data_IF_478653189505
#
_entry.id   IF_478653189505
#
_cell.length_a   1.000
_cell.length_b   1.000
_cell.length_c   1.000
_cell.angle_alpha   90.00
_cell.angle_beta   90.00
_cell.angle_gamma   90.00
#
_symmetry.space_group_name_H-M   'P 1'
#
loop_
_entity.id
_entity.type
_entity.pdbx_description
1 polymer ?
#
# COMPACT_ATOMS: atom_id res chain seq x y z
N UNK A 1 -2.11 -55.87 -49.66
CA UNK A 1 -1.47 -56.46 -48.53
C UNK A 1 -1.58 -55.18 -47.20
N UNK A 2 -2.96 -55.14 -46.37
CA UNK A 2 -3.02 -53.95 -45.54
C UNK A 2 -1.72 -53.89 -44.43
N UNK A 3 -0.82 -52.98 -44.55
CA UNK A 3 -0.12 -53.33 -43.82
C UNK A 3 -0.72 -52.89 -41.96
N UNK A 4 -0.13 -53.68 -41.52
CA UNK A 4 -0.62 -54.30 -39.78
C UNK A 4 -0.62 -53.21 -38.98
N UNK A 5 -1.35 -52.66 -37.99
CA UNK A 5 -1.42 -51.76 -37.15
C UNK A 5 -0.05 -51.53 -35.80
N UNK A 6 0.71 -52.61 -35.98
CA UNK A 6 2.17 -52.41 -35.23
C UNK A 6 3.17 -51.67 -35.69
N UNK A 7 2.75 -50.28 -36.23
CA UNK A 7 3.49 -49.14 -36.46
C UNK A 7 3.85 -48.36 -35.15
N UNK A 8 4.84 -47.41 -34.93
CA UNK A 8 5.39 -46.77 -33.96
C UNK A 8 4.61 -45.70 -34.19
N UNK A 9 3.58 -45.43 -32.99
CA UNK A 9 3.14 -44.36 -33.24
C UNK A 9 3.61 -43.08 -31.83
N UNK A 10 2.91 -41.83 -32.10
CA UNK A 10 3.22 -40.78 -31.44
C UNK A 10 3.00 -41.37 -29.61
N UNK A 11 2.17 -41.85 -29.74
CA UNK A 11 1.66 -42.56 -27.97
C UNK A 11 2.75 -43.89 -27.64
N UNK A 12 3.55 -44.36 -28.23
CA UNK A 12 4.17 -45.23 -28.69
C UNK A 12 5.64 -44.78 -28.23
N UNK A 13 5.79 -43.80 -28.88
CA UNK A 13 7.41 -43.16 -29.01
C UNK A 13 7.23 -41.84 -27.75
N UNK A 14 6.44 -41.82 -26.97
CA UNK A 14 5.69 -40.30 -26.60
C UNK A 14 7.43 -40.37 -25.42
N UNK A 15 8.28 -41.51 -25.27
CA UNK A 15 9.24 -41.36 -24.21
C UNK A 15 10.43 -41.25 -24.97
N UNK A 16 10.53 -40.93 -26.28
CA UNK A 16 11.40 -40.47 -27.68
C UNK A 16 11.45 -39.10 -27.95
N UNK A 17 10.25 -38.73 -27.44
CA UNK A 17 9.74 -37.14 -28.07
C UNK A 17 10.11 -36.10 -26.95
N UNK A 18 11.65 -35.42 -27.26
CA UNK A 18 11.79 -34.23 -26.16
C UNK A 18 10.78 -33.27 -25.71
N UNK A 19 10.57 -33.01 -24.75
CA UNK A 19 9.62 -31.95 -24.25
C UNK A 19 10.50 -31.24 -24.29
N UNK A 20 10.02 -29.81 -25.13
CA UNK A 20 10.97 -29.02 -25.45
C UNK A 20 10.13 -27.58 -23.98
N UNK A 21 11.04 -27.49 -23.34
CA UNK A 21 11.10 -26.78 -21.92
C UNK A 21 11.17 -24.91 -22.46
N UNK A 22 10.24 -23.98 -22.77
CA UNK A 22 11.18 -22.54 -22.55
C UNK A 22 11.83 -22.24 -21.42
N UNK A 23 13.38 -21.62 -22.30
CA UNK A 23 14.00 -21.14 -21.22
C UNK A 23 13.53 -19.39 -20.63
N UNK A 24 12.81 -19.19 -21.21
CA UNK A 24 11.92 -18.37 -20.96
C UNK A 24 10.98 -18.59 -19.48
N UNK A 25 11.34 -18.04 -18.02
CA UNK A 25 10.41 -17.70 -17.25
C UNK A 25 9.70 -16.66 -17.08
N UNK A 26 7.88 -17.04 -17.52
CA UNK A 26 6.96 -15.93 -17.40
C UNK A 26 7.01 -15.40 -15.91
N UNK A 27 7.50 -14.37 -15.63
CA UNK A 27 7.10 -14.14 -13.75
C UNK A 27 5.75 -13.73 -13.60
N UNK A 28 5.10 -14.25 -13.02
CA UNK A 28 3.45 -13.33 -12.40
C UNK A 28 3.81 -11.84 -12.46
N UNK A 29 2.23 -11.49 -13.04
CA UNK A 29 2.67 -9.47 -12.68
C UNK A 29 2.66 -9.41 -11.68
N UNK A 30 2.97 -7.98 -10.92
CA UNK A 30 3.40 -7.44 -9.45
C UNK A 30 2.51 -6.43 -9.38
N UNK A 31 2.08 -6.54 -8.56
CA UNK A 31 1.11 -4.85 -7.97
C UNK A 31 1.97 -3.46 -7.66
N UNK A 32 1.66 -2.57 -8.36
CA UNK A 32 1.84 -1.39 -8.19
C UNK A 32 2.46 -1.50 -6.74
N UNK A 33 3.88 -0.97 -5.99
CA UNK A 33 3.81 0.26 -4.83
C UNK A 33 4.20 1.14 -4.86
N UNK A 34 3.60 1.59 -4.28
CA UNK A 34 3.49 3.20 -4.36
C UNK A 34 3.59 3.67 -3.10
N UNK A 35 3.33 3.57 -2.10
CA UNK A 35 2.76 4.35 -0.50
C UNK A 35 4.26 4.43 -0.16
N UNK A 36 5.52 3.52 -0.23
CA UNK A 36 6.36 3.76 1.00
C UNK A 36 7.12 5.03 0.76
N UNK A 37 6.95 5.78 -1.37
CA UNK A 37 7.07 6.96 -1.42
C UNK A 37 6.89 8.33 -1.67
N UNK A 38 5.25 7.62 -0.92
CA UNK A 38 4.49 8.69 -0.65
C UNK A 38 4.69 9.48 0.84
N UNK A 39 4.93 8.71 1.94
CA UNK A 39 5.54 8.91 3.27
C UNK A 39 6.42 9.70 3.24
N UNK A 40 6.42 10.34 4.91
CA UNK A 40 7.61 10.79 5.58
C UNK A 40 9.04 9.31 5.59
N UNK A 41 10.20 9.46 5.11
CA UNK A 41 11.02 8.76 5.68
C UNK A 41 11.80 9.26 6.92
N UNK A 42 11.89 8.05 7.69
CA UNK A 42 12.73 8.35 8.71
C UNK A 42 14.19 7.18 8.67
N UNK A 43 15.65 7.50 8.65
CA UNK A 43 16.34 6.68 8.51
C UNK A 43 17.12 6.59 9.84
N UNK A 44 16.52 5.06 10.20
CA UNK A 44 17.36 4.72 11.90
C UNK A 44 18.47 3.85 12.00
N UNK A 45 19.00 3.74 10.34
CA UNK A 45 20.14 3.00 10.08
C UNK A 45 21.46 2.62 11.25
N UNK A 46 21.42 1.26 11.56
CA UNK A 46 22.65 1.36 12.54
C UNK A 46 22.82 1.82 13.81
N UNK A 47 21.48 2.55 14.14
CA UNK A 47 21.43 2.97 15.63
C UNK A 47 21.20 1.57 16.64
N UNK A 48 21.00 2.01 17.73
CA UNK A 48 20.59 0.90 19.19
C UNK A 48 19.38 2.01 19.05
N UNK A 49 18.14 0.85 19.44
CA UNK A 49 16.84 1.36 20.02
C UNK A 49 15.83 0.83 19.21
N UNK A 50 14.55 0.82 19.72
CA UNK A 50 13.28 0.22 19.28
C UNK A 50 12.12 0.79 18.98
N UNK A 51 12.43 2.07 20.06
CA UNK A 51 11.43 3.32 19.15
C UNK A 51 11.68 4.80 19.59
N UNK A 52 11.21 5.45 18.38
CA UNK A 52 12.14 6.60 17.89
C UNK A 52 10.54 7.84 18.46
N UNK A 53 11.13 8.44 19.28
CA UNK A 53 9.66 9.80 19.90
C UNK A 53 10.19 11.36 19.13
N UNK A 54 9.20 11.62 18.90
CA UNK A 54 9.19 12.65 17.97
C UNK A 54 8.19 13.70 18.47
N UNK A 55 8.55 14.29 18.68
CA UNK A 55 8.16 15.54 19.56
C UNK A 55 7.35 15.95 19.07
N UNK A 56 6.11 16.61 19.49
CA UNK A 56 5.10 17.07 19.32
C UNK A 56 4.65 18.58 19.96
N UNK A 57 4.92 20.11 19.69
CA UNK A 57 4.64 20.97 20.36
C UNK A 57 3.20 21.61 20.35
N UNK A 58 2.97 21.93 21.60
CA UNK A 58 1.48 22.30 21.09
C UNK A 58 1.60 23.59 21.02
N UNK A 59 0.18 23.73 20.31
CA UNK A 59 0.23 25.18 19.83
C UNK A 59 -0.73 26.22 20.47
N UNK A 60 0.10 27.28 20.94
CA UNK A 60 -0.76 28.10 21.53
C UNK A 60 -1.64 29.34 21.31
N UNK A 61 -2.67 29.69 21.62
CA UNK A 61 -3.87 30.74 21.07
C UNK A 61 -3.56 31.93 21.74
N UNK A 62 -3.31 33.13 20.78
CA UNK A 62 -3.57 34.25 21.28
C UNK A 62 -4.72 34.80 22.37
N UNK A 63 -4.27 35.53 22.83
CA UNK A 63 -5.27 36.10 24.11
C UNK A 63 -5.46 37.25 24.10
N UNK A 64 -6.44 38.60 24.18
CA UNK A 64 -6.35 39.45 24.29
C UNK A 64 -6.50 40.18 25.63
N UNK A 65 -5.23 41.17 25.55
CA UNK A 65 -4.38 42.13 26.59
C UNK A 65 -5.41 43.00 26.88
N UNK A 66 -5.91 43.36 28.59
CA UNK A 66 -6.60 44.71 28.52
C UNK A 66 -5.98 45.76 28.90
N UNK A 67 -5.48 47.14 28.95
CA UNK A 67 -4.80 47.81 29.41
C UNK A 67 -4.87 47.80 31.05
N UNK A 68 -3.82 48.24 30.96
CA UNK A 68 -3.53 47.79 32.88
C UNK A 68 -3.19 46.37 33.16
N UNK A 69 -3.01 45.29 32.82
CA UNK A 69 -3.66 43.87 32.69
C UNK A 69 -1.97 43.08 32.72
N UNK A 70 -1.55 42.32 33.61
CA UNK A 70 -0.66 41.58 33.12
C UNK A 70 -0.55 40.50 32.45
N UNK A 71 0.27 39.58 31.53
CA UNK A 71 0.07 39.10 30.72
C UNK A 71 -0.27 37.84 31.17
N UNK A 72 -1.13 36.72 30.59
CA UNK A 72 -1.68 35.97 30.90
C UNK A 72 -0.20 34.54 30.46
N UNK A 73 0.31 34.27 30.76
CA UNK A 73 1.15 33.21 30.59
C UNK A 73 0.36 31.65 29.53
N UNK A 74 0.46 30.96 28.75
CA UNK A 74 0.21 30.45 28.11
C UNK A 74 1.37 28.90 28.31
N UNK A 75 -0.15 27.56 28.89
CA UNK A 75 0.56 26.52 29.16
C UNK A 75 1.25 25.99 28.09
N UNK A 76 2.58 25.34 27.95
CA UNK A 76 3.05 24.93 26.51
C UNK A 76 2.63 22.84 27.50
N UNK A 77 1.84 22.45 27.07
CA UNK A 77 1.78 20.99 27.15
C UNK A 77 2.43 20.06 25.86
N UNK A 78 3.67 19.44 25.73
CA UNK A 78 4.23 19.01 24.60
C UNK A 78 3.89 17.36 24.57
N UNK A 79 3.36 16.51 23.50
CA UNK A 79 3.23 15.19 23.66
C UNK A 79 4.34 14.64 22.73
N UNK A 80 4.26 13.58 22.56
CA UNK A 80 5.43 12.58 21.72
C UNK A 80 4.37 11.68 21.08
N UNK A 81 4.87 11.58 19.51
CA UNK A 81 4.21 10.74 18.63
C UNK A 81 5.82 9.47 18.84
N UNK A 82 5.52 8.43 19.04
CA UNK A 82 6.33 7.44 19.20
C UNK A 82 6.30 6.10 17.94
N UNK A 83 7.28 6.02 17.26
CA UNK A 83 8.02 5.21 16.76
C UNK A 83 7.96 4.47 16.62
N UNK A 84 7.13 2.86 17.40
CA UNK A 84 7.73 1.75 17.71
C UNK A 84 8.47 0.68 16.17
N UNK A 85 9.63 0.06 16.16
CA UNK A 85 10.74 -0.55 15.33
C UNK A 85 10.87 -1.98 15.80
N UNK A 86 9.35 -2.63 15.44
CA UNK A 86 8.78 -3.60 15.87
C UNK A 86 8.29 -4.90 14.79
N UNK A 87 8.51 -4.45 13.07
CA UNK A 87 8.68 -5.42 12.12
C UNK A 87 9.88 -6.06 11.61
N UNK A 88 9.74 -7.51 11.81
CA UNK A 88 10.49 -7.63 11.18
C UNK A 88 10.34 -8.64 10.34
N UNK A 89 10.09 -9.08 8.53
CA UNK A 89 9.73 -9.22 7.87
C UNK A 89 11.31 -10.59 7.49
N UNK A 90 10.38 -11.88 6.76
CA UNK A 90 11.64 -12.44 5.97
C UNK A 90 11.28 -13.19 4.62
N UNK A 91 11.77 -13.36 4.22
CA UNK A 91 11.72 -14.31 3.22
C UNK A 91 12.67 -15.65 2.96
N UNK A 92 12.32 -16.60 3.04
CA UNK A 92 13.64 -18.00 2.89
C UNK A 92 12.76 -19.03 2.06
N UNK A 93 14.10 -19.51 1.20
CA UNK A 93 13.72 -20.35 0.16
C UNK A 93 15.01 -21.59 0.41
N UNK A 94 15.25 -22.46 0.46
CA UNK A 94 15.85 -23.56 0.53
C UNK A 94 16.21 -24.27 -0.98
N UNK A 95 17.14 -24.36 -2.12
CA UNK A 95 17.08 -24.36 -3.42
C UNK A 95 18.02 -25.81 -3.21
N UNK A 96 17.43 -27.30 -3.56
CA UNK A 96 18.51 -28.38 -3.30
C UNK A 96 19.52 -28.37 -4.64
N UNK A 97 20.62 -28.68 -4.53
CA UNK A 97 21.52 -28.89 -5.12
C UNK A 97 20.92 -29.52 -6.96
N UNK A 98 20.20 -30.79 -6.96
CA UNK A 98 19.55 -31.61 -7.78
C UNK A 98 18.64 -30.92 -8.14
N UNK A 99 17.84 -29.96 -7.53
CA UNK A 99 16.84 -28.90 -8.73
C UNK A 99 17.63 -28.14 -9.48
N UNK A 100 18.34 -27.22 -9.08
CA UNK A 100 19.17 -25.78 -9.80
C UNK A 100 20.28 -26.82 -10.94
N UNK A 101 20.50 -28.24 -10.70
CA UNK A 101 21.33 -28.59 -11.85
C UNK A 101 20.52 -29.03 -12.97
N UNK A 102 19.45 -29.78 -12.47
CA UNK A 102 18.19 -30.12 -13.70
C UNK A 102 17.34 -29.31 -14.16
N UNK A 103 16.93 -27.67 -13.69
CA UNK A 103 16.36 -26.64 -13.88
C UNK A 103 17.08 -26.06 -15.01
N UNK A 104 16.44 -25.41 -15.88
CA UNK A 104 17.04 -24.90 -17.56
C UNK A 104 16.99 -23.53 -17.25
N UNK A 105 16.65 -23.19 -15.91
CA UNK A 105 16.86 -21.21 -15.96
C UNK A 105 17.34 -21.20 -14.47
N UNK A 106 18.08 -20.17 -13.82
CA UNK A 106 18.50 -19.82 -12.42
C UNK A 106 17.51 -19.54 -11.82
N UNK A 107 16.91 -20.53 -10.75
CA UNK A 107 15.80 -19.87 -9.99
C UNK A 107 16.28 -19.41 -8.79
N UNK A 108 17.41 -19.43 -8.56
CA UNK A 108 18.17 -18.32 -7.41
C UNK A 108 17.69 -16.55 -8.03
N UNK A 109 17.81 -16.54 -9.17
CA UNK A 109 17.95 -14.74 -9.85
C UNK A 109 16.08 -14.74 -9.71
N UNK A 110 15.14 -15.46 -9.70
CA UNK A 110 13.88 -15.56 -9.94
C UNK A 110 13.45 -15.49 -8.53
N UNK A 111 13.81 -15.96 -7.34
CA UNK A 111 13.72 -16.01 -6.06
C UNK A 111 14.08 -14.55 -5.13
N UNK A 112 15.28 -14.47 -6.15
CA UNK A 112 15.98 -12.98 -5.22
C UNK A 112 15.09 -12.02 -5.58
N UNK A 113 14.41 -11.63 -6.80
CA UNK A 113 13.66 -10.91 -7.19
C UNK A 113 12.42 -11.01 -6.78
N UNK A 114 11.96 -12.16 -6.23
CA UNK A 114 10.62 -12.20 -6.00
C UNK A 114 10.59 -11.83 -4.42
N UNK A 115 11.69 -12.29 -3.72
CA UNK A 115 12.15 -12.31 -1.83
C UNK A 115 11.81 -10.21 -2.11
N UNK A 116 12.49 -9.58 -2.85
CA UNK A 116 12.41 -8.30 -2.50
C UNK A 116 11.03 -7.77 -3.22
N UNK A 117 10.33 -8.08 -3.68
CA UNK A 117 8.93 -7.39 -3.68
C UNK A 117 8.08 -7.96 -3.06
N UNK A 118 8.10 -9.45 -2.62
CA UNK A 118 7.36 -9.81 -1.34
C UNK A 118 7.59 -8.92 -0.01
N UNK A 119 8.85 -8.66 0.24
CA UNK A 119 9.17 -7.86 1.41
C UNK A 119 8.81 -6.32 0.69
N UNK A 120 8.68 -5.97 -0.27
CA UNK A 120 8.41 -4.49 -0.50
C UNK A 120 6.84 -4.06 -0.59
N UNK A 121 6.41 -5.28 -0.94
CA UNK A 121 4.66 -5.39 -1.35
C UNK A 121 3.79 -5.58 0.63
N UNK A 122 5.09 -6.28 1.05
CA UNK A 122 4.52 -6.00 2.97
C UNK A 122 4.26 -4.88 3.75
N UNK A 123 5.85 -3.76 3.33
CA UNK A 123 5.82 -2.40 4.12
C UNK A 123 4.55 -1.71 3.43
N UNK A 124 4.53 -1.81 2.31
CA UNK A 124 3.25 -1.41 1.07
C UNK A 124 1.92 -1.72 1.95
N UNK A 125 1.40 -2.69 2.02
CA UNK A 125 0.43 -2.86 2.70
C UNK A 125 0.66 -2.63 3.77
N UNK A 126 1.72 -2.87 5.21
CA UNK A 126 1.12 -2.22 6.18
C UNK A 126 1.11 -0.70 6.20
N UNK A 127 1.47 -0.14 5.70
CA UNK A 127 1.54 1.63 5.26
C UNK A 127 -0.08 1.84 5.23
N UNK A 128 -0.69 1.31 3.56
CA UNK A 128 -1.89 1.62 3.50
C UNK A 128 -3.30 1.33 4.78
N UNK A 129 -2.74 -0.01 5.64
CA UNK A 129 -3.38 -0.58 6.90
C UNK A 129 -4.01 0.71 8.21
N UNK A 130 -2.55 1.51 8.14
CA UNK A 130 -2.54 2.68 9.02
C UNK A 130 -3.60 3.13 8.44
N UNK A 131 -3.93 3.89 7.71
CA UNK A 131 -4.80 4.34 7.02
C UNK A 131 -6.34 3.96 7.88
N UNK A 132 -6.78 3.21 8.19
CA UNK A 132 -8.07 2.91 9.19
C UNK A 132 -7.45 3.68 10.35
N UNK A 133 -6.79 4.39 10.60
CA UNK A 133 -6.68 5.30 12.20
C UNK A 133 -6.85 6.66 12.03
N UNK A 134 -6.87 6.79 10.50
CA UNK A 134 -7.14 8.51 10.14
C UNK A 134 -8.21 8.82 10.77
N UNK A 135 -8.43 10.29 10.97
CA UNK A 135 -9.54 10.67 12.13
C UNK A 135 -10.04 10.03 13.43
N UNK A 136 -9.03 9.52 13.72
CA UNK A 136 -8.77 9.13 15.27
C UNK A 136 -9.97 7.41 14.85
N UNK A 137 -9.60 7.22 14.17
CA UNK A 137 -10.26 5.51 13.39
C UNK A 137 -9.10 4.20 14.84
N UNK A 138 -10.10 3.35 14.48
CA UNK A 138 -9.18 2.29 15.49
C UNK A 138 -8.24 1.57 14.16
N UNK A 139 -7.11 0.95 14.58
CA UNK A 139 -6.14 0.54 13.68
C UNK A 139 -6.35 -1.01 13.92
N UNK A 140 -7.13 -1.67 14.44
CA UNK A 140 -7.20 -3.30 15.04
C UNK A 140 -7.86 -3.98 14.37
N UNK A 141 -8.81 -3.31 13.46
CA UNK A 141 -10.19 -4.58 13.56
C UNK A 141 -10.79 -4.45 11.67
N UNK A 142 -10.02 -3.57 10.85
CA UNK A 142 -10.32 -2.99 9.75
C UNK A 142 -11.95 -2.62 9.37
N UNK A 143 -12.18 -2.22 10.83
CA UNK A 143 -13.50 -1.47 10.69
C UNK A 143 -13.54 -0.09 9.55
N UNK A 144 -12.70 0.66 9.91
CA UNK A 144 -12.75 1.71 9.55
C UNK A 144 -13.83 2.82 9.53
N UNK A 145 -14.06 2.95 10.92
CA UNK A 145 -15.53 3.31 11.78
C UNK A 145 -15.03 4.89 11.42
N UNK A 146 -14.07 5.53 11.03
CA UNK A 146 -14.21 7.10 10.46
C UNK A 146 -13.53 7.53 9.05
N UNK A 147 -13.93 6.10 8.34
CA UNK A 147 -13.90 6.75 6.85
C UNK A 147 -15.35 7.40 6.42
N UNK A 148 -15.09 7.73 5.58
CA UNK A 148 -16.16 8.60 4.73
C UNK A 148 -16.40 7.71 3.41
N UNK A 149 -17.58 7.77 3.05
CA UNK A 149 -18.26 6.67 1.64
C UNK A 149 -17.53 7.88 0.47
N UNK A 150 -17.69 7.09 -0.64
CA UNK A 150 -17.19 8.05 -1.87
C UNK A 150 -18.02 9.01 -2.47
N UNK A 151 -19.11 9.22 -1.64
CA UNK A 151 -19.92 10.66 -2.12
C UNK A 151 -19.14 11.67 -1.54
N UNK A 152 -18.40 11.17 -0.21
CA UNK A 152 -17.30 12.12 0.20
C UNK A 152 -18.08 13.17 1.39
N UNK A 153 -19.92 12.51 1.90
CA UNK A 153 -19.89 14.01 2.66
C UNK A 153 -20.51 13.05 4.22
N UNK A 154 -20.85 11.70 3.53
CA UNK A 154 -21.29 10.86 4.94
C UNK A 154 -20.02 10.34 6.03
N UNK A 155 -20.21 9.97 6.73
CA UNK A 155 -19.25 9.05 7.11
C UNK A 155 -19.40 7.36 6.80
N UNK A 156 -18.79 6.87 6.53
CA UNK A 156 -19.10 5.22 6.74
C UNK A 156 -19.68 4.59 7.63
N UNK A 157 -20.65 3.17 7.94
CA UNK A 157 -21.44 2.90 8.93
C UNK A 157 -21.35 1.69 8.87
N UNK A 158 -20.47 0.86 7.73
CA UNK A 158 -20.37 -0.64 7.74
C UNK A 158 -21.45 -0.92 6.65
N UNK A 159 -22.43 -0.14 6.05
CA UNK A 159 -23.30 -1.53 5.12
C UNK A 159 -23.41 0.09 3.85
N UNK A 160 -23.10 1.39 4.26
CA UNK A 160 -23.25 2.65 3.36
C UNK A 160 -22.51 2.86 2.74
N UNK A 161 -21.49 2.11 1.53
CA UNK A 161 -20.69 1.97 0.71
C UNK A 161 -21.43 3.17 -0.59
N UNK A 162 -20.88 3.98 -1.55
CA UNK A 162 -21.12 4.86 -2.16
C UNK A 162 -19.53 5.02 -3.40
N UNK A 163 -20.15 4.87 -4.84
CA UNK A 163 -18.90 4.99 -5.81
C UNK A 163 -18.71 6.70 -5.73
N UNK A 164 -17.26 6.83 -5.68
CA UNK A 164 -16.64 7.94 -5.80
C UNK A 164 -17.21 8.56 -7.00
N UNK A 165 -17.52 10.06 -6.37
CA UNK A 165 -18.28 10.96 -7.15
C UNK A 165 -17.39 12.49 -7.43
N UNK A 166 -17.46 13.51 -8.47
CA UNK A 166 -16.41 14.93 -8.48
C UNK A 166 -16.97 15.26 -7.66
N UNK A 167 -18.16 15.29 -6.77
CA UNK A 167 -18.94 16.02 -5.60
C UNK A 167 -18.20 15.41 -4.61
N UNK A 168 -18.08 13.75 -3.97
CA UNK A 168 -17.60 13.48 -3.03
C UNK A 168 -15.90 13.96 -3.14
N UNK A 169 -15.31 13.40 -4.04
CA UNK A 169 -14.00 14.53 -3.68
C UNK A 169 -13.85 15.89 -3.52
N UNK A 170 -14.08 16.43 -4.22
CA UNK A 170 -14.62 17.70 -3.18
C UNK A 170 -14.86 18.20 -1.74
N UNK A 171 -15.54 16.97 -1.43
CA UNK A 171 -15.73 17.34 -0.08
C UNK A 171 -14.57 16.33 0.95
N UNK A 172 -13.87 15.24 0.30
CA UNK A 172 -12.91 14.67 0.64
C UNK A 172 -11.70 16.19 0.98
N UNK A 173 -11.34 16.57 -0.30
CA UNK A 173 -10.78 18.06 -0.06
C UNK A 173 -10.88 18.65 1.15
N UNK A 174 -11.97 19.44 0.75
CA UNK A 174 -12.70 20.11 1.97
C UNK A 174 -12.22 20.24 3.34
N UNK A 175 -12.31 18.43 3.66
CA UNK A 175 -12.07 17.81 4.71
C UNK A 175 -10.93 18.44 5.17
N UNK A 176 -10.10 18.07 4.45
CA UNK A 176 -8.41 18.24 4.44
C UNK A 176 -7.92 19.74 4.86
N UNK A 177 -8.79 21.30 3.82
CA UNK A 177 -8.28 22.13 3.81
C UNK A 177 -8.97 22.65 5.24
N UNK A 178 -10.19 21.84 5.84
CA UNK A 178 -10.80 22.68 6.78
C UNK A 178 -9.89 22.40 8.28
N UNK A 179 -8.89 20.82 7.89
CA UNK A 179 -7.95 20.48 9.05
C UNK A 179 -6.45 21.19 8.96
N UNK A 180 -6.59 22.51 8.31
CA UNK A 180 -5.63 23.07 8.18
C UNK A 180 -4.64 22.33 7.18
N UNK A 181 -4.33 21.21 6.27
CA UNK A 181 -3.45 20.80 5.87
C UNK A 181 -2.76 21.34 4.97
N UNK A 182 -1.55 21.60 4.40
CA UNK A 182 -1.14 22.15 3.74
C UNK A 182 -1.84 21.52 2.02
N UNK A 183 -1.61 22.33 0.91
CA UNK A 183 -2.19 21.54 -0.23
C UNK A 183 -1.35 20.59 -0.84
N UNK A 184 0.28 21.15 -0.89
CA UNK A 184 1.64 20.54 -1.54
C UNK A 184 1.49 18.91 -1.04
N UNK A 185 2.06 18.30 -1.67
CA UNK A 185 2.43 16.66 -1.46
C UNK A 185 1.50 16.04 -0.88
N UNK A 186 -0.16 16.50 -1.08
CA UNK A 186 -1.29 15.17 -1.38
C UNK A 186 -1.03 14.07 -2.05
N UNK A 187 -1.42 12.90 -1.73
CA UNK A 187 -1.76 11.82 -2.50
C UNK A 187 -2.69 11.54 -2.33
N UNK A 188 -3.64 10.61 -3.52
CA UNK A 188 -4.62 9.87 -3.90
C UNK A 188 -4.27 8.52 -4.03
N UNK A 189 -4.62 7.75 -3.15
CA UNK A 189 -4.59 6.54 -3.52
C UNK A 189 -5.64 5.43 -3.41
N UNK A 190 -5.79 5.22 -5.05
CA UNK A 190 -6.99 4.11 -5.08
C UNK A 190 -7.09 3.01 -5.52
N UNK A 191 -8.19 1.89 -5.15
CA UNK A 191 -8.36 0.73 -5.97
C UNK A 191 -8.55 0.77 -7.12
N UNK A 192 -8.59 0.00 -8.15
CA UNK A 192 -8.72 -0.37 -9.79
C UNK A 192 -9.97 0.15 -9.92
N UNK A 193 -10.79 -0.06 -9.43
CA UNK A 193 -12.49 0.02 -9.20
C UNK A 193 -12.47 1.04 -9.46
N UNK A 194 -12.31 2.26 -7.89
CA UNK A 194 -12.26 3.53 -8.08
C UNK A 194 -11.64 4.36 -9.42
N UNK A 195 -10.71 3.80 -10.40
CA UNK A 195 -9.97 4.25 -11.34
C UNK A 195 -11.00 4.23 -12.04
N UNK A 196 -11.66 3.02 -12.16
CA UNK A 196 -12.57 2.97 -13.58
C UNK A 196 -13.57 3.71 -13.23
N UNK A 197 -14.54 4.10 -12.25
CA UNK A 197 -15.62 5.14 -11.88
C UNK A 197 -15.00 6.27 -12.23
N UNK A 198 -13.61 6.89 -12.02
CA UNK A 198 -13.05 8.08 -12.60
C UNK A 198 -13.11 8.46 -13.67
N UNK A 199 -12.69 7.19 -14.67
CA UNK A 199 -12.54 7.23 -16.28
C UNK A 199 -14.30 7.70 -16.58
N UNK A 200 -15.58 7.16 -16.02
CA UNK A 200 -16.44 7.59 -16.05
C UNK A 200 -17.00 8.90 -15.93
N UNK A 201 -15.99 9.90 -15.03
CA UNK A 201 -16.85 11.35 -14.87
C UNK A 201 -16.31 12.44 -15.69
N UNK A 202 -17.34 12.95 -16.63
CA UNK A 202 -16.68 13.67 -18.24
C UNK A 202 -15.90 14.52 -17.38
N UNK A 203 -15.97 15.24 -16.20
CA UNK A 203 -14.97 16.52 -15.66
C UNK A 203 -13.41 15.71 -15.64
N UNK A 204 -13.07 15.17 -16.20
CA UNK A 204 -11.78 14.23 -15.75
C UNK A 204 -11.33 13.46 -16.66
N UNK A 205 -11.68 13.10 -18.19
CA UNK A 205 -11.75 12.33 -18.85
C UNK A 205 -11.68 13.55 -20.45
N UNK A 206 -13.35 14.14 -20.46
CA UNK A 206 -13.16 14.98 -22.02
C UNK A 206 -12.50 15.97 -21.93
N UNK A 207 -12.01 16.06 -22.97
CA UNK A 207 -11.02 17.27 -23.15
C UNK A 207 -11.75 18.99 -23.39
N UNK A 208 -12.98 18.96 -23.04
CA UNK A 208 -13.16 20.31 -23.16
C UNK A 208 -12.97 20.79 -21.51
N UNK A 209 -12.93 19.89 -20.95
CA UNK A 209 -12.73 20.15 -19.31
C UNK A 209 -11.50 20.18 -19.00
N UNK A 210 -10.45 18.99 -19.44
CA UNK A 210 -8.90 18.91 -19.13
C UNK A 210 -8.26 19.94 -20.60
N UNK A 211 -8.72 20.45 -21.10
CA UNK A 211 -8.08 21.30 -22.38
C UNK A 211 -6.73 20.16 -23.56
N UNK A 212 -6.66 18.85 -22.80
CA UNK A 212 -5.89 18.17 -23.32
C UNK A 212 -6.57 16.61 -23.54
N UNK A 213 -6.65 15.56 -24.49
CA UNK A 213 -7.47 14.65 -24.22
C UNK A 213 -6.49 13.34 -23.99
N UNK A 214 -5.21 13.78 -23.27
CA UNK A 214 -4.38 12.18 -22.84
C UNK A 214 -4.96 11.65 -22.20
N UNK A 215 -6.27 11.86 -21.12
CA UNK A 215 -6.63 10.82 -20.29
C UNK A 215 -7.62 9.85 -20.79
N UNK A 216 -8.07 10.12 -22.26
CA UNK A 216 -8.86 9.30 -22.73
C UNK A 216 -8.07 8.71 -23.70
N UNK A 217 -7.20 8.90 -24.11
CA UNK A 217 -5.90 7.98 -25.37
C UNK A 217 -5.44 7.60 -24.43
N UNK A 218 -4.63 7.83 -23.52
CA UNK A 218 -4.09 6.62 -22.15
C UNK A 218 -4.75 6.35 -21.01
N UNK A 219 -6.02 6.09 -20.82
CA UNK A 219 -6.47 5.80 -19.56
C UNK A 219 -5.35 6.33 -18.08
N UNK A 220 -5.06 7.17 -17.83
CA UNK A 220 -3.81 7.43 -17.31
C UNK A 220 -4.69 8.69 -16.63
N UNK A 221 -5.02 8.79 -15.43
CA UNK A 221 -5.07 9.56 -14.43
C UNK A 221 -3.95 10.60 -13.75
N UNK A 222 -4.02 11.50 -14.02
CA UNK A 222 -2.48 12.13 -13.57
C UNK A 222 -2.09 12.58 -12.38
N UNK A 223 -3.16 14.26 -12.21
CA UNK A 223 -3.47 14.50 -11.39
C UNK A 223 -4.17 15.24 -11.25
N UNK A 224 -5.78 15.64 -10.39
CA UNK A 224 -6.42 16.35 -9.52
C UNK A 224 -6.93 16.98 -8.94
N UNK A 225 -7.30 18.39 -9.53
CA UNK A 225 -7.18 19.03 -8.52
C UNK A 225 -5.81 19.72 -7.58
N UNK A 226 -4.52 19.18 -8.39
CA UNK A 226 -3.28 19.87 -7.57
C UNK A 226 -3.01 18.15 -6.54
N UNK A 227 -3.73 17.59 -6.69
CA UNK A 227 -3.41 16.39 -6.21
C UNK A 227 -2.71 14.71 -7.36
N UNK A 228 -1.76 14.09 -6.97
CA UNK A 228 -1.32 13.20 -7.70
C UNK A 228 -2.18 11.75 -7.30
N UNK A 229 -2.75 11.20 -8.75
CA UNK A 229 -3.24 9.92 -8.29
C UNK A 229 -2.58 8.53 -8.47
N UNK A 230 -2.71 7.74 -7.46
CA UNK A 230 -1.69 6.40 -7.72
C UNK A 230 -3.02 5.03 -7.43
N UNK A 231 -2.79 4.31 -8.60
CA UNK A 231 -3.64 3.39 -8.80
C UNK A 231 -2.96 2.53 -7.83
N UNK A 232 -3.42 1.59 -7.01
CA UNK A 232 -2.52 0.62 -6.35
C UNK A 232 -3.98 -0.94 -5.97
N UNK A 233 -3.34 -1.97 -5.91
CA UNK A 233 -4.29 -3.26 -6.13
C UNK A 233 -4.02 -3.60 -4.62
N UNK A 234 -3.35 -3.29 -3.92
CA UNK A 234 -2.87 -3.29 -2.75
C UNK A 234 -3.82 -2.50 -1.28
N UNK A 235 -4.99 -1.68 -1.88
CA UNK A 235 -5.60 -0.97 -1.21
C UNK A 235 -6.53 -2.01 -0.13
N UNK A 236 -6.75 -1.67 0.58
CA UNK A 236 -7.92 -2.94 1.92
C UNK A 236 -8.72 -2.92 1.37
N UNK A 237 -9.43 -4.19 1.97
CA UNK A 237 -11.16 -4.46 1.60
C UNK A 237 -10.91 -3.88 3.54
N UNK A 238 -12.62 -3.28 3.34
CA UNK A 238 -12.97 -3.06 4.96
C UNK A 238 -13.67 -4.63 5.15
N UNK A 239 -13.83 -4.92 7.11
CA UNK A 239 -14.13 -6.39 7.35
C UNK A 239 -15.56 -6.04 7.47
N UNK A 240 -16.23 -7.20 6.82
CA UNK A 240 -17.98 -7.08 6.37
C UNK A 240 -18.38 -7.15 7.92
N UNK A 241 -19.11 -6.51 7.46
CA UNK A 241 -20.22 -6.13 9.22
C UNK A 241 -20.87 -7.46 9.58
N UNK A 242 -20.57 -8.55 10.82
CA UNK A 242 -20.46 -9.52 11.38
C UNK A 242 -19.54 -10.05 11.64
N UNK A 243 -18.47 -10.26 11.03
CA UNK A 243 -17.52 -10.61 11.16
C UNK A 243 -16.71 -10.71 12.08
N UNK A 244 -16.04 -11.39 13.01
CA UNK A 244 -15.44 -11.49 14.29
C UNK A 244 -13.66 -11.65 13.54
N UNK A 245 -12.81 -10.87 13.86
CA UNK A 245 -11.01 -10.82 13.93
C UNK A 245 -10.85 -10.05 12.57
N UNK A 246 -9.65 -10.33 12.05
CA UNK A 246 -9.03 -9.87 10.99
C UNK A 246 -9.62 -10.48 9.66
N UNK A 247 -9.94 -11.88 9.63
CA UNK A 247 -9.99 -12.53 8.42
C UNK A 247 -11.44 -12.32 7.66
N UNK A 248 -12.51 -11.86 8.19
CA UNK A 248 -13.84 -11.74 7.18
C UNK A 248 -13.65 -10.62 6.54
N UNK A 249 -12.95 -10.93 5.10
CA UNK A 249 -12.59 -9.91 4.10
C UNK A 249 -14.42 -9.54 3.44
N UNK A 250 -14.40 -7.91 3.95
CA UNK A 250 -15.94 -7.40 3.28
C UNK A 250 -15.56 -7.60 1.23
N UNK A 251 -16.21 -6.85 0.55
CA UNK A 251 -16.63 -6.60 -0.80
C UNK A 251 -15.60 -5.54 -0.93
N UNK A 252 -16.10 -4.48 0.40
CA UNK A 252 -16.10 -2.94 -0.38
C UNK A 252 -14.36 -2.61 -0.26
N UNK A 253 -14.55 -1.82 -0.71
CA UNK A 253 -12.54 -1.36 -0.72
C UNK A 253 -12.31 0.00 -0.80
N UNK A 254 -11.17 0.57 -0.40
CA UNK A 254 -10.61 1.51 0.80
C UNK A 254 -9.66 2.11 -0.23
N UNK A 255 -10.48 3.54 -0.54
CA UNK A 255 -8.94 4.60 -1.28
C UNK A 255 -8.95 5.34 0.25
N UNK A 256 -7.36 6.37 0.40
CA UNK A 256 -6.99 6.70 1.23
C UNK A 256 -6.36 8.23 0.28
N UNK A 257 -6.56 9.27 0.86
CA UNK A 257 -6.32 10.58 0.78
C UNK A 257 -5.22 11.12 1.60
N UNK A 258 -4.18 11.33 1.33
CA UNK A 258 -3.37 11.85 2.28
C UNK A 258 -2.31 12.82 1.97
N UNK A 259 -1.85 13.51 3.03
CA UNK A 259 -0.95 13.78 3.42
C UNK A 259 0.70 13.42 3.74
N UNK A 260 1.96 13.82 2.91
CA UNK A 260 3.45 13.01 3.29
C UNK A 260 3.44 12.92 4.87
N UNK A 261 3.24 14.08 5.38
CA UNK A 261 3.43 13.86 7.02
C UNK A 261 2.14 13.34 7.93
N UNK A 262 0.59 12.73 6.61
CA UNK A 262 0.00 11.80 7.93
C UNK A 262 0.71 10.47 8.27
N UNK A 263 1.97 9.97 7.16
CA UNK A 263 2.14 8.50 8.33
C UNK A 263 4.09 8.61 8.32
N UNK A 264 4.20 7.77 9.14
CA UNK A 264 6.08 7.57 9.11
C UNK A 264 6.49 6.43 8.49
N UNK A 265 7.60 6.05 8.12
CA UNK A 265 8.28 5.00 7.73
C UNK A 265 9.65 5.25 8.44
N UNK A 266 10.15 4.20 9.59
CA UNK A 266 11.14 4.48 10.17
C UNK A 266 11.78 2.89 9.56
N UNK A 267 12.92 3.11 8.71
CA UNK A 267 13.81 1.99 8.12
C UNK A 267 15.23 2.41 8.96
N UNK A 268 15.04 0.70 9.82
CA UNK A 268 16.31 0.16 10.81
C UNK A 268 17.71 -0.65 10.00
N UNK A 269 16.75 -1.66 9.27
CA UNK A 269 17.40 -2.36 8.25
C UNK A 269 16.96 -2.10 6.72
N UNK A 270 16.94 -2.20 5.97
CA UNK A 270 17.33 -1.99 4.68
C UNK A 270 17.15 -3.19 4.47
N UNK A 271 16.28 -3.96 2.99
CA UNK A 271 16.37 -5.27 2.35
C UNK A 271 18.07 -5.72 1.92
N UNK A 272 18.16 -6.98 3.23
CA UNK A 272 19.49 -7.45 2.79
C UNK A 272 19.30 -8.87 2.71
N UNK A 273 20.01 -9.57 1.73
CA UNK A 273 19.78 -11.17 1.01
C UNK A 273 20.82 -11.72 1.99
N UNK A 274 20.95 -12.45 2.70
CA UNK A 274 22.11 -13.58 2.70
C UNK A 274 21.91 -15.32 1.84
N UNK A 275 22.75 -15.85 1.72
CA UNK A 275 22.83 -16.93 1.18
C UNK A 275 23.85 -17.91 2.15
N UNK A 276 23.94 -19.46 2.76
CA UNK A 276 24.26 -20.50 3.05
C UNK A 276 23.89 -21.82 2.24
N UNK A 277 24.85 -22.21 2.51
CA UNK A 277 24.30 -24.17 2.40
C UNK A 277 24.43 -24.46 3.34
N UNK A 278 23.82 -25.58 3.30
CA UNK A 278 22.44 -26.21 4.31
C UNK A 278 23.57 -27.39 3.93
N UNK A 279 24.68 -28.06 4.77
CA UNK A 279 25.18 -29.70 4.28
C UNK A 279 23.95 -31.00 4.66
N UNK A 280 22.61 -30.37 5.88
CA UNK A 280 21.92 -31.03 6.11
C UNK A 280 21.01 -31.52 4.69
N UNK A 281 20.54 -30.92 4.41
CA UNK A 281 19.82 -30.37 2.99
C UNK A 281 19.95 -30.65 1.71
N UNK A 282 21.29 -30.66 1.39
CA UNK A 282 22.38 -30.51 0.08
C UNK A 282 21.79 -29.89 -0.74
N UNK A 283 21.26 -28.43 -0.17
CA UNK A 283 21.41 -27.32 -0.48
C UNK A 283 21.61 -25.39 -0.39
N UNK A 284 21.28 -24.75 -0.80
CA UNK A 284 21.88 -23.38 -0.58
C UNK A 284 20.42 -22.83 -0.14
N UNK A 285 20.38 -22.50 1.28
CA UNK A 285 19.28 -21.67 1.70
C UNK A 285 19.98 -20.05 1.42
N UNK A 286 18.39 -19.47 0.59
CA UNK A 286 19.01 -18.09 0.37
C UNK A 286 17.56 -17.01 1.42
N UNK A 287 17.93 -16.21 2.08
CA UNK A 287 17.33 -15.81 2.81
C UNK A 287 17.23 -14.33 2.71
N UNK A 288 16.44 -13.42 2.75
CA UNK A 288 16.22 -11.76 2.42
C UNK A 288 15.67 -11.59 3.77
N UNK A 289 15.42 -10.29 4.51
CA UNK A 289 15.14 -9.40 5.75
C UNK A 289 14.60 -8.52 5.77
N UNK A 290 13.98 -7.89 6.72
CA UNK A 290 13.77 -6.17 6.57
C UNK A 290 13.29 -5.70 7.64
N UNK A 291 14.13 -4.93 8.31
CA UNK A 291 13.67 -4.74 9.93
C UNK A 291 12.63 -2.95 9.49
N UNK A 292 11.81 -2.80 10.58
CA UNK A 292 10.89 -1.48 10.04
C UNK A 292 10.12 -1.21 11.01
N UNK A 293 9.54 0.10 11.30
CA UNK A 293 8.49 0.98 11.77
C UNK A 293 7.89 1.50 11.22
N UNK A 294 6.62 1.75 11.91
CA UNK A 294 5.38 2.52 11.09
C UNK A 294 4.72 3.18 12.24
N UNK A 295 4.21 4.16 12.00
CA UNK A 295 3.36 5.05 12.48
C UNK A 295 2.73 6.55 11.81
N UNK A 296 1.59 6.71 12.52
CA UNK A 296 0.97 7.82 12.24
C UNK A 296 1.77 8.69 12.74
N UNK A 297 1.90 9.79 12.14
CA UNK A 297 2.51 11.41 12.96
C UNK A 297 1.33 12.58 12.96
N UNK A 298 0.13 11.97 11.42
CA UNK A 298 -0.49 13.24 11.98
C UNK A 298 -2.02 13.02 11.35
N UNK A 299 -3.17 12.13 12.13
CA UNK A 299 -4.28 11.61 12.11
C UNK A 299 -5.28 12.64 11.12
N UNK A 300 -4.91 13.62 11.66
CA UNK A 300 -6.13 15.03 10.52
C UNK A 300 -5.23 15.04 9.79
N UNK A 301 -3.99 14.60 8.90
CA UNK A 301 -3.52 14.66 7.61
C UNK A 301 -3.68 13.94 6.58
N UNK A 302 -4.69 13.01 6.99
CA UNK A 302 -5.52 11.72 5.82
C UNK A 302 -6.33 11.74 6.05
N UNK A 303 -7.49 10.95 5.64
CA UNK A 303 -8.82 10.37 5.51
C UNK A 303 -8.56 8.84 4.74
N UNK A 304 -9.56 8.31 5.26
CA UNK A 304 -9.63 7.23 4.29
C UNK A 304 -11.24 7.14 3.70
N UNK A 305 -11.67 6.80 2.99
CA UNK A 305 -12.96 6.10 2.01
C UNK A 305 -13.44 5.21 1.03
N UNK A 306 -14.53 4.60 1.55
CA UNK A 306 -14.70 3.44 1.54
C UNK A 306 -15.34 3.22 0.20
N UNK A 307 -15.76 2.44 -0.87
CA UNK A 307 -16.18 2.43 -1.84
C UNK A 307 -16.37 0.93 -1.94
N UNK A 308 -17.68 0.67 -3.08
CA UNK A 308 -18.25 -0.85 -3.10
C UNK A 308 -17.29 -1.34 -4.09
N UNK A 309 -17.19 -2.44 -4.46
CA UNK A 309 -15.94 -3.35 -4.79
C UNK A 309 -16.56 -3.96 -6.52
N UNK A 310 -17.14 -3.53 -6.59
CA UNK A 310 -18.02 -3.32 -8.16
C UNK A 310 -19.21 -3.44 -8.33
#
# INVERSE_FOLDING_TARGET
MALGTAHVTTSIANNFIPELWSDEVIGAYKSNLVVANLVTKLSHKGKKGDTIHIPVPARGSASAKAASTQVTLIASTNSTVDVSINKHYEYSKLIEDIAEVQSLASMRRFYTQDAGYALAKQVDTDLIDLAEGFQGGSTTDKSYDNAYIGSGATAFTGTNEADLTDAGLRALILKLDNADVPMDNRSLIIPPVVANDMLGISRFTEQQFIGSGDAIKTGKIGQIYGIDVFISTNCPTVKSSGGTGNSAAGTERVGVLMHKDALVLAEQVGVRSQTQYKQEYLGDLFTADTIYGIAELRNDAGLAFVVPAA
#
